data_IF_275600898214
#
_entry.id   IF_275600898214
#
_cell.length_a   1.000
_cell.length_b   1.000
_cell.length_c   1.000
_cell.angle_alpha   90.00
_cell.angle_beta   90.00
_cell.angle_gamma   90.00
#
_symmetry.space_group_name_H-M   'P 1'
#
loop_
_entity.id
_entity.type
_entity.pdbx_description
1 polymer ?
#
# COMPACT_ATOMS: atom_id res chain seq x y z
N UNK A 1 1.88 -17.67 -45.48
CA UNK A 1 3.55 -17.54 -45.14
C UNK A 1 3.42 -17.31 -44.21
N UNK A 2 4.02 -17.64 -42.71
CA UNK A 2 3.94 -17.02 -41.39
C UNK A 2 4.28 -15.53 -41.39
N UNK A 3 3.26 -14.78 -40.52
CA UNK A 3 3.34 -13.56 -39.70
C UNK A 3 4.29 -13.47 -38.85
N UNK A 4 5.25 -12.91 -38.83
CA UNK A 4 6.33 -12.51 -37.64
C UNK A 4 6.52 -11.32 -37.31
N UNK A 5 5.47 -10.77 -36.00
CA UNK A 5 5.39 -10.00 -35.41
C UNK A 5 5.30 -10.39 -33.73
N UNK A 6 6.02 -11.87 -33.96
CA UNK A 6 5.87 -12.07 -32.09
C UNK A 6 6.08 -11.22 -31.51
N UNK A 7 5.20 -10.97 -30.02
CA UNK A 7 5.87 -11.10 -28.36
C UNK A 7 6.49 -9.84 -28.26
N UNK A 8 5.59 -8.81 -28.13
CA UNK A 8 5.33 -7.84 -26.93
C UNK A 8 5.66 -8.36 -25.78
N UNK A 9 6.04 -8.29 -24.90
CA UNK A 9 6.34 -8.31 -23.31
C UNK A 9 7.16 -9.70 -22.88
N UNK A 10 8.78 -9.05 -22.47
CA UNK A 10 8.96 -10.23 -21.82
C UNK A 10 8.10 -10.61 -20.09
N UNK A 11 7.99 -11.67 -20.47
CA UNK A 11 7.36 -12.75 -19.19
C UNK A 11 8.40 -12.67 -18.20
N UNK A 12 8.21 -11.11 -17.53
CA UNK A 12 9.14 -11.71 -15.85
C UNK A 12 7.74 -11.25 -14.85
N UNK A 13 7.13 -12.44 -14.44
CA UNK A 13 6.19 -12.74 -13.34
C UNK A 13 5.34 -11.67 -13.31
N UNK A 14 4.21 -11.56 -13.66
CA UNK A 14 2.64 -11.30 -13.75
C UNK A 14 2.37 -12.35 -12.86
N UNK A 15 2.43 -12.76 -11.42
CA UNK A 15 2.03 -13.67 -10.08
C UNK A 15 1.78 -12.85 -9.08
N UNK A 16 0.51 -12.71 -9.28
CA UNK A 16 -0.33 -12.10 -8.08
C UNK A 16 -0.77 -13.26 -6.88
N UNK A 17 -0.98 -12.54 -5.84
CA UNK A 17 -2.01 -12.96 -4.46
C UNK A 17 -2.01 -12.43 -3.80
N UNK A 18 -3.21 -11.61 -3.73
CA UNK A 18 -4.28 -11.45 -2.45
C UNK A 18 -3.65 -10.11 -1.79
N UNK A 19 -3.41 -8.60 -2.34
CA UNK A 19 -4.38 -7.71 -1.12
C UNK A 19 -4.87 -6.87 -2.22
N UNK A 20 -6.16 -6.90 -1.95
CA UNK A 20 -6.83 -5.93 -3.04
C UNK A 20 -6.91 -4.15 -2.51
N UNK A 21 -6.27 -3.65 -3.18
CA UNK A 21 -6.39 -2.38 -3.09
C UNK A 21 -5.32 -1.18 -3.31
N UNK A 22 -3.79 -2.10 -3.52
CA UNK A 22 -2.61 -1.21 -3.13
C UNK A 22 -1.34 -1.79 -4.15
N UNK A 23 -0.99 -0.44 -4.99
CA UNK A 23 0.18 -0.93 -5.55
C UNK A 23 1.31 -1.25 -4.78
N UNK A 24 2.47 -2.28 -5.01
CA UNK A 24 3.10 -3.13 -4.16
C UNK A 24 4.59 -1.74 -3.89
N UNK A 25 4.00 -1.25 -5.07
CA UNK A 25 5.71 0.05 -4.42
C UNK A 25 5.22 1.41 -3.67
N UNK A 26 3.79 1.26 -3.23
CA UNK A 26 3.56 2.12 -2.06
C UNK A 26 3.27 1.75 -0.85
N UNK A 27 2.61 0.05 -1.22
CA UNK A 27 3.43 -0.45 0.44
C UNK A 27 4.92 -1.18 0.82
N UNK A 28 5.79 -1.18 -0.43
CA UNK A 28 7.29 -1.14 -0.13
C UNK A 28 7.43 0.16 1.00
N UNK A 29 7.31 1.38 0.47
CA UNK A 29 7.67 2.56 1.38
C UNK A 29 6.91 3.17 2.13
N UNK A 30 7.38 2.84 2.95
CA UNK A 30 6.37 3.14 4.80
C UNK A 30 6.10 4.84 4.36
N UNK A 31 6.48 5.86 3.97
CA UNK A 31 6.21 7.19 3.95
C UNK A 31 5.06 7.04 3.06
N UNK A 32 5.05 6.41 1.60
CA UNK A 32 4.16 6.37 0.85
C UNK A 32 2.51 5.49 0.94
N UNK A 33 2.87 4.79 1.88
CA UNK A 33 1.91 4.11 2.67
C UNK A 33 0.88 4.47 3.74
N UNK A 34 1.51 6.03 4.30
CA UNK A 34 1.22 6.93 5.11
C UNK A 34 0.23 7.89 4.32
N UNK A 35 0.55 7.96 3.68
CA UNK A 35 -0.17 8.94 2.73
C UNK A 35 -0.95 8.30 1.65
N UNK A 36 -1.12 7.12 1.21
CA UNK A 36 -2.28 6.73 0.69
C UNK A 36 -3.01 6.20 2.13
N UNK A 37 -2.73 5.78 3.31
CA UNK A 37 -3.77 5.30 4.35
C UNK A 37 -4.57 6.81 5.29
N UNK A 38 -4.02 7.86 4.91
CA UNK A 38 -4.94 9.27 4.94
C UNK A 38 -5.93 9.63 4.17
N UNK A 39 -5.05 9.43 2.85
CA UNK A 39 -6.15 10.08 1.77
C UNK A 39 -7.47 8.83 1.56
N UNK A 40 -7.14 7.53 1.66
CA UNK A 40 -8.68 6.98 2.31
C UNK A 40 -8.91 6.86 3.34
N UNK A 41 -8.35 7.15 4.58
CA UNK A 41 -9.06 7.52 5.86
C UNK A 41 -10.13 8.96 5.62
N UNK A 42 -9.34 9.77 5.18
CA UNK A 42 -9.92 11.27 4.83
C UNK A 42 -11.52 10.49 3.64
N UNK A 43 -11.55 10.02 2.78
CA UNK A 43 -12.83 9.35 2.43
C UNK A 43 -13.71 8.23 2.94
N UNK A 44 -12.89 7.57 3.58
CA UNK A 44 -14.26 6.66 4.60
C UNK A 44 -14.84 7.51 5.45
N UNK A 45 -14.33 8.76 6.05
CA UNK A 45 -14.56 8.86 7.11
C UNK A 45 -15.49 10.38 7.02
N UNK A 46 -15.28 10.78 5.77
CA UNK A 46 -16.05 11.59 5.33
C UNK A 46 -17.25 11.53 5.23
N UNK A 47 -17.46 10.23 4.31
CA UNK A 47 -19.03 8.87 4.16
C UNK A 47 -19.09 8.77 5.91
N UNK A 48 -18.90 8.88 6.96
CA UNK A 48 -19.10 8.21 8.25
C UNK A 48 -19.36 9.42 9.51
N UNK A 49 -19.00 10.94 8.56
CA UNK A 49 -19.08 12.02 9.72
C UNK A 49 -17.90 11.75 10.54
N UNK A 50 -16.84 10.60 10.67
CA UNK A 50 -15.87 10.45 11.67
C UNK A 50 -14.45 10.85 11.13
N UNK A 51 -14.15 11.92 10.44
CA UNK A 51 -13.00 11.85 9.60
C UNK A 51 -11.85 12.28 10.06
N UNK A 52 -12.24 13.19 11.20
CA UNK A 52 -10.66 13.13 12.60
C UNK A 52 -10.28 12.26 13.22
N UNK A 53 -11.40 11.54 13.64
CA UNK A 53 -10.99 10.11 14.86
C UNK A 53 -10.09 9.19 13.10
N UNK A 54 -10.83 8.54 12.18
CA UNK A 54 -10.01 7.43 11.26
C UNK A 54 -8.76 8.41 11.11
N UNK A 55 -8.44 9.66 10.91
CA UNK A 55 -7.51 10.18 10.75
C UNK A 55 -6.10 10.07 11.75
N UNK A 56 -6.85 10.46 12.74
CA UNK A 56 -5.98 10.14 14.37
C UNK A 56 -5.24 8.75 14.24
N UNK A 57 -6.02 7.99 13.96
CA UNK A 57 -6.07 6.23 14.35
C UNK A 57 -5.14 5.99 13.35
N UNK A 58 -4.90 6.49 12.15
CA UNK A 58 -3.94 6.55 11.23
C UNK A 58 -2.77 6.98 11.47
N UNK A 59 -2.32 8.03 12.06
CA UNK A 59 -1.45 8.69 12.63
C UNK A 59 -0.48 8.23 13.98
N UNK A 60 -1.69 7.71 14.64
CA UNK A 60 -0.92 7.43 16.13
C UNK A 60 -0.31 6.01 15.29
N UNK A 61 -1.15 5.17 14.87
CA UNK A 61 -0.55 3.80 14.12
C UNK A 61 1.18 3.87 13.73
N UNK A 62 0.99 4.46 12.96
CA UNK A 62 2.09 5.38 12.25
C UNK A 62 3.59 5.83 13.74
N UNK A 63 2.56 6.53 14.37
CA UNK A 63 3.66 7.38 15.37
C UNK A 63 4.46 6.06 16.25
N UNK A 64 3.54 4.92 16.74
CA UNK A 64 3.50 3.89 17.86
C UNK A 64 4.57 3.38 17.08
N UNK A 65 4.92 2.79 15.95
CA UNK A 65 6.32 2.36 15.31
C UNK A 65 7.15 3.20 14.56
N UNK A 66 7.07 3.96 14.81
CA UNK A 66 8.12 5.26 13.85
C UNK A 66 9.30 4.68 14.07
N UNK A 67 10.06 4.43 15.36
CA UNK A 67 11.25 4.17 15.75
C UNK A 67 11.58 2.67 15.51
N UNK A 68 10.82 1.74 14.88
CA UNK A 68 11.51 0.36 14.59
C UNK A 68 12.21 0.56 13.66
N UNK A 69 13.03 -0.45 13.70
CA UNK A 69 14.31 -0.44 12.73
C UNK A 69 14.74 -2.03 12.47
N UNK A 70 14.05 -2.75 13.33
CA UNK A 70 13.95 -4.74 12.62
C UNK A 70 13.28 -4.19 11.30
N UNK A 71 14.13 -4.91 10.00
CA UNK A 71 13.69 -5.33 8.44
C UNK A 71 12.16 -6.28 8.79
N UNK A 72 12.10 -7.23 9.64
CA UNK A 72 11.85 -8.26 9.87
C UNK A 72 10.63 -7.30 10.16
N UNK A 73 10.23 -6.87 11.27
CA UNK A 73 9.05 -6.15 11.78
C UNK A 73 8.40 -5.20 11.17
N UNK A 74 9.43 -4.65 10.04
CA UNK A 74 8.75 -3.93 9.39
C UNK A 74 7.75 -4.01 8.56
N UNK A 75 8.69 -4.77 8.04
CA UNK A 75 8.07 -5.80 6.38
C UNK A 75 6.38 -6.52 6.88
N UNK A 76 6.16 -7.43 8.18
CA UNK A 76 5.26 -8.17 8.45
C UNK A 76 4.28 -7.04 9.31
N UNK A 77 4.28 -5.92 9.83
CA UNK A 77 3.40 -4.69 9.60
C UNK A 77 2.74 -3.75 8.77
N UNK A 78 3.74 -4.24 7.88
CA UNK A 78 2.90 -3.53 6.18
C UNK A 78 2.02 -4.70 5.67
N UNK A 79 2.53 -6.05 5.94
CA UNK A 79 1.56 -7.21 5.14
C UNK A 79 -0.15 -7.23 6.24
#
# INVERSE_FOLDING_TARGET
FKDKRSGLYPRHLAMSSISKGLPLELASNSRNLYRECLRRAKFIGHKQGNTELVVDMVRQQFKKNMHETDPEKIQKMKD
#
